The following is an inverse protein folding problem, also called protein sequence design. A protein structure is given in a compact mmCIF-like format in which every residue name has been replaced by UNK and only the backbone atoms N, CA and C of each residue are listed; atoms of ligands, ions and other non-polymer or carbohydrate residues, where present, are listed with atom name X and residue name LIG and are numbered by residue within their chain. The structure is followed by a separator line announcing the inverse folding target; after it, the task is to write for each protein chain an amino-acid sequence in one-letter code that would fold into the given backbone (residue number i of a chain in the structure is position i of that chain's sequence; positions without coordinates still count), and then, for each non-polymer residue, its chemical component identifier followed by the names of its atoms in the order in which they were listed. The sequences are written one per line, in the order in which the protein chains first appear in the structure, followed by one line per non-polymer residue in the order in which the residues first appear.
data_IF_354884401740
#
_entry.id   IF_354884401740
#
_cell.length_a   1.000
_cell.length_b   1.000
_cell.length_c   1.000
_cell.angle_alpha   90.00
_cell.angle_beta   90.00
_cell.angle_gamma   90.00
#
_symmetry.space_group_name_H-M   'P 1'
#
loop_
_entity.id
_entity.type
_entity.pdbx_description
1 polymer ?
#
# COMPACT_ATOMS: atom_id res chain seq x y z
N UNK A 1 18.81 10.64 3.59
CA UNK A 1 17.90 10.02 3.17
C UNK A 1 16.55 9.43 4.62
N UNK A 2 15.66 10.21 3.69
CA UNK A 2 13.94 10.12 4.85
C UNK A 2 14.40 8.57 5.43
N UNK A 3 13.46 8.45 6.57
CA UNK A 3 13.19 7.38 6.82
C UNK A 3 12.12 6.80 6.18
N UNK A 4 11.06 6.16 5.65
CA UNK A 4 10.03 5.64 5.50
C UNK A 4 9.76 4.26 5.78
N UNK A 5 8.30 4.18 5.83
CA UNK A 5 7.29 3.38 6.67
C UNK A 5 6.53 3.24 4.84
N UNK A 6 5.94 2.12 4.84
CA UNK A 6 5.23 1.63 3.47
C UNK A 6 3.89 1.10 4.41
N UNK A 7 2.68 1.28 3.89
CA UNK A 7 1.64 0.49 4.06
C UNK A 7 0.22 0.27 3.05
N UNK A 8 0.34 -0.76 3.39
CA UNK A 8 -0.21 -1.66 2.11
C UNK A 8 -1.92 -1.56 2.37
N UNK A 9 -2.92 -1.25 2.29
CA UNK A 9 -4.29 -1.31 2.74
C UNK A 9 -4.65 -2.42 1.87
N UNK A 10 -5.84 -3.51 2.75
CA UNK A 10 -5.96 -4.28 1.82
C UNK A 10 -7.63 -4.89 2.61
N UNK A 11 -8.08 -5.05 1.64
CA UNK A 11 -9.67 -5.31 2.48
C UNK A 11 -10.16 -6.97 1.69
N UNK A 12 -10.97 -6.98 2.51
CA UNK A 12 -11.49 -8.76 2.04
C UNK A 12 -12.82 -8.37 1.30
N UNK A 13 -13.60 -7.21 1.48
CA UNK A 13 -14.67 -6.83 1.10
C UNK A 13 -14.47 -5.93 0.00
N UNK A 14 -15.07 -6.57 -1.19
CA UNK A 14 -14.66 -5.70 -2.81
C UNK A 14 -16.32 -5.67 -3.39
N UNK A 15 -16.90 -4.80 -3.95
CA UNK A 15 -18.35 -4.75 -4.49
C UNK A 15 -17.71 -5.84 -5.84
N UNK A 16 -17.18 -5.87 -6.67
CA UNK A 16 -17.01 -5.87 -7.71
C UNK A 16 -15.91 -7.57 -7.47
N UNK A 17 -15.31 -7.65 -6.90
CA UNK A 17 -14.24 -9.14 -6.49
C UNK A 17 -13.68 -8.82 -5.44
N UNK A 18 -14.64 -9.67 -4.39
CA UNK A 18 -14.13 -10.46 -2.86
C UNK A 18 -13.39 -11.07 -2.87
N UNK A 19 -12.36 -10.67 -2.12
CA UNK A 19 -11.25 -11.31 -1.48
C UNK A 19 -10.02 -11.38 -2.66
N UNK A 20 -10.29 -9.81 -3.46
CA UNK A 20 -8.83 -9.93 -4.20
C UNK A 20 -7.62 -9.95 -3.78
N UNK A 21 -7.12 -9.59 -2.84
CA UNK A 21 -5.63 -9.34 -1.94
C UNK A 21 -5.19 -10.99 -2.25
N UNK A 22 -6.68 -11.96 -2.26
CA UNK A 22 -5.60 -13.20 -1.52
C UNK A 22 -5.73 -13.81 -2.99
N UNK A 23 -6.34 -13.77 -3.92
CA UNK A 23 -6.67 -14.50 -5.53
C UNK A 23 -5.39 -14.56 -5.70
N UNK A 24 -4.48 -15.59 -6.49
CA UNK A 24 -3.71 -16.60 -6.61
C UNK A 24 -2.98 -15.30 -8.37
N UNK A 25 -1.86 -15.33 -8.26
CA UNK A 25 -1.08 -14.80 -9.36
C UNK A 25 0.10 -15.46 -9.56
N UNK A 26 0.21 -16.26 -10.33
CA UNK A 26 1.30 -17.19 -10.03
C UNK A 26 1.93 -17.74 -9.02
N UNK A 27 1.08 -18.67 -8.54
CA UNK A 27 1.42 -19.22 -7.00
C UNK A 27 1.53 -18.77 -5.70
N UNK A 28 1.31 -17.16 -6.04
CA UNK A 28 1.53 -16.55 -5.14
C UNK A 28 0.35 -15.46 -4.83
N UNK A 29 -0.22 -15.42 -3.48
CA UNK A 29 -1.34 -14.49 -3.48
C UNK A 29 -1.24 -12.65 -4.09
N UNK A 30 -2.19 -12.00 -4.34
CA UNK A 30 -1.69 -10.87 -5.12
C UNK A 30 -1.09 -10.12 -4.16
N UNK A 31 -1.55 -10.08 -2.75
CA UNK A 31 -1.05 -8.99 -1.97
C UNK A 31 0.22 -9.29 -1.63
N UNK A 32 0.70 -10.71 -1.96
CA UNK A 32 2.48 -11.31 -1.54
C UNK A 32 2.96 -10.24 -2.48
N UNK A 33 2.99 -10.45 -3.69
CA UNK A 33 4.11 -10.15 -4.62
C UNK A 33 3.85 -7.98 -4.43
N UNK A 34 2.54 -7.65 -3.95
CA UNK A 34 2.76 -6.44 -3.55
C UNK A 34 3.78 -6.22 -2.13
N UNK A 35 3.21 -6.59 -1.38
CA UNK A 35 4.71 -6.87 0.07
C UNK A 35 6.08 -7.04 -0.53
N UNK A 36 6.38 -8.37 -1.63
CA UNK A 36 7.64 -8.67 -1.36
C UNK A 36 8.34 -7.53 -2.74
N UNK A 37 7.30 -6.40 -3.37
CA UNK A 37 7.43 -5.48 -4.52
C UNK A 37 8.24 -4.10 -2.97
N UNK A 38 7.22 -3.94 -2.29
CA UNK A 38 7.56 -3.09 -1.33
C UNK A 38 8.51 -3.19 -0.38
N UNK A 39 9.07 -4.73 0.18
CA UNK A 39 10.63 -4.98 1.08
C UNK A 39 11.20 -4.40 0.13
N UNK A 40 11.64 -4.65 -1.19
CA UNK A 40 12.80 -4.27 -1.81
C UNK A 40 12.90 -2.68 -2.14
N UNK A 41 12.00 -1.88 -1.23
CA UNK A 41 12.67 -0.65 -1.13
C UNK A 41 13.02 0.24 0.67
N UNK A 42 12.01 -0.80 1.38
CA UNK A 42 11.82 -0.79 2.68
C UNK A 42 11.47 -2.04 3.74
N UNK A 43 12.03 -2.22 4.46
CA UNK A 43 11.89 -3.48 5.18
C UNK A 43 10.65 -3.16 6.36
N UNK A 44 10.40 -1.56 6.43
CA UNK A 44 9.44 -1.50 7.07
C UNK A 44 8.41 -1.31 6.65
N UNK A 45 7.71 -2.13 5.90
CA UNK A 45 6.23 -2.52 5.07
C UNK A 45 5.63 -3.27 5.30
N UNK A 46 4.18 -2.93 5.89
CA UNK A 46 3.60 -3.20 6.40
C UNK A 46 2.23 -3.63 5.56
N UNK A 47 1.48 -4.41 5.57
CA UNK A 47 -0.31 -4.60 5.66
C UNK A 47 -0.84 -4.19 6.13
N UNK A 48 -2.03 -3.10 5.83
CA UNK A 48 -3.08 -2.58 7.17
C UNK A 48 -4.40 -3.73 6.53
N UNK A 49 -5.52 -4.31 7.22
CA UNK A 49 -6.00 -4.62 6.79
C UNK A 49 -7.30 -4.90 8.09
N UNK A 50 -8.63 -4.96 7.48
CA UNK A 50 -9.88 -5.61 8.98
C UNK A 50 -10.34 -7.03 8.78
N UNK A 51 -9.67 -7.95 8.02
CA UNK A 51 -10.36 -9.12 7.60
C UNK A 51 -8.68 -10.39 8.17
N UNK A 52 -9.66 -11.21 8.91
CA UNK A 52 -8.76 -12.32 9.77
C UNK A 52 -7.87 -13.04 8.47
N UNK A 53 -8.29 -13.70 7.13
CA UNK A 53 -7.66 -14.10 6.28
C UNK A 53 -7.08 -13.38 5.80
N UNK A 54 -6.66 -12.37 5.79
CA UNK A 54 -5.84 -11.24 4.86
C UNK A 54 -4.86 -11.56 5.39
N UNK A 55 -5.03 -11.27 6.80
CA UNK A 55 -4.08 -11.58 7.67
C UNK A 55 -3.11 -12.34 8.46
N UNK A 56 -3.75 -13.69 8.13
CA UNK A 56 -3.27 -15.00 8.41
C UNK A 56 -2.05 -15.09 7.35
N UNK A 57 -2.62 -14.90 5.87
CA UNK A 57 -2.35 -14.93 4.66
C UNK A 57 -0.90 -14.31 5.14
N UNK A 58 -0.87 -13.17 5.70
CA UNK A 58 0.32 -12.04 5.43
C UNK A 58 1.21 -12.43 6.50
N UNK A 59 1.01 -12.86 7.40
CA UNK A 59 1.51 -13.54 8.78
C UNK A 59 2.65 -14.92 7.80
N UNK A 60 1.71 -15.64 7.19
CA UNK A 60 1.96 -17.05 6.44
C UNK A 60 3.10 -17.02 5.75
N UNK A 61 3.39 -15.80 4.96
CA UNK A 61 4.28 -15.81 3.84
C UNK A 61 5.79 -14.82 4.60
N UNK A 62 5.60 -14.47 5.91
CA UNK A 62 6.29 -13.77 6.54
C UNK A 62 6.46 -12.44 6.55
N UNK A 63 5.49 -11.71 5.98
CA UNK A 63 4.70 -10.63 6.14
C UNK A 63 4.54 -9.44 7.44
N UNK A 64 4.95 -8.14 7.40
CA UNK A 64 4.41 -7.45 8.30
C UNK A 64 2.51 -7.19 8.32
N UNK A 65 2.04 -7.54 9.22
CA UNK A 65 0.40 -7.15 9.37
C UNK A 65 -0.23 -6.37 10.20
N UNK A 66 -0.50 -5.35 10.42
CA UNK A 66 -1.71 -4.22 11.58
C UNK A 66 -3.54 -4.58 10.88
N UNK A 67 -3.46 -5.11 12.33
CA UNK A 67 -5.14 -5.27 12.20
C UNK A 67 -5.63 -3.52 12.45
N UNK A 68 -6.78 -3.63 11.58
CA UNK A 68 -7.46 -2.13 11.30
C UNK A 68 -8.78 -2.16 11.79
N UNK A 69 -9.53 -0.83 11.82
CA UNK A 69 -11.16 -1.24 11.94
C UNK A 69 -11.52 -1.37 10.67
N UNK A 70 -12.83 -1.91 10.55
CA UNK A 70 -13.43 -2.34 9.67
C UNK A 70 -14.46 -0.98 8.83
N UNK A 71 -14.41 -0.14 9.65
CA UNK A 71 -15.19 1.03 9.74
C UNK A 71 -14.57 2.52 8.52
N UNK A 72 -13.29 2.18 8.31
CA UNK A 72 -12.69 2.89 7.02
C UNK A 72 -13.18 3.02 5.40
N UNK A 73 -13.57 3.77 5.28
CA UNK A 73 -14.41 4.04 3.99
C UNK A 73 -13.06 4.10 2.87
N UNK A 74 -12.11 4.76 2.90
CA UNK A 74 -10.56 4.58 2.29
C UNK A 74 -9.24 4.35 2.60
N UNK A 75 -8.54 3.20 1.72
CA UNK A 75 -7.24 3.16 2.00
C UNK A 75 -6.66 4.06 2.85
N UNK A 76 -6.66 5.53 2.40
CA UNK A 76 -5.72 6.58 3.40
C UNK A 76 -6.09 6.38 5.03
N UNK A 77 -7.37 6.34 4.96
CA UNK A 77 -8.14 6.23 6.44
C UNK A 77 -7.47 5.36 7.31
N UNK A 78 -7.69 4.19 6.79
CA UNK A 78 -6.64 2.50 7.16
C UNK A 78 -5.57 3.02 7.40
N UNK A 79 -4.85 3.36 6.40
CA UNK A 79 -3.19 3.19 6.57
C UNK A 79 -2.79 4.46 7.87
N UNK A 80 -3.39 5.52 8.14
CA UNK A 80 -3.75 6.60 9.17
C UNK A 80 -3.56 6.05 10.64
N UNK A 81 -4.74 4.70 10.97
CA UNK A 81 -4.85 4.23 11.93
C UNK A 81 -3.46 2.97 11.48
N UNK A 82 -3.40 2.72 10.55
CA UNK A 82 -1.92 1.08 11.06
C UNK A 82 -0.82 2.22 11.35
N UNK A 83 -0.69 3.30 10.68
CA UNK A 83 0.85 4.00 10.91
C UNK A 83 0.66 4.31 12.90
N UNK A 84 -0.21 5.06 13.34
CA UNK A 84 -0.14 5.20 14.49
C UNK A 84 -0.09 3.71 15.46
N UNK A 85 -0.22 2.56 14.89
CA UNK A 85 -0.03 1.41 15.47
C UNK A 85 1.38 0.93 15.25
N UNK A 86 1.64 1.03 14.05
CA UNK A 86 3.13 0.85 13.88
C UNK A 86 4.06 1.56 14.59
N UNK A 87 3.79 2.46 14.98
CA UNK A 87 4.95 3.76 15.72
C UNK A 87 4.94 3.53 17.83
N UNK A 88 3.40 3.12 17.87
CA UNK A 88 2.91 2.25 18.82
C UNK A 88 4.20 0.97 19.29
N UNK A 89 3.72 0.48 18.25
CA UNK A 89 4.37 -1.24 18.96
C UNK A 89 5.78 -1.36 18.60
N UNK A 90 6.13 -0.86 17.44
CA UNK A 90 7.77 -0.62 17.60
C UNK A 90 8.52 0.33 17.71
N UNK A 91 7.79 1.66 18.19
CA UNK A 91 8.83 2.68 18.83
C UNK A 91 9.54 3.61 17.62
N UNK A 92 9.39 2.79 16.36
CA UNK A 92 10.10 3.66 15.24
C UNK A 92 9.10 5.21 15.04
N UNK A 93 10.17 6.17 14.69
CA UNK A 93 9.38 7.57 13.41
C UNK A 93 10.16 7.53 12.83
N UNK A 94 8.58 7.76 11.33
CA UNK A 94 9.53 7.94 10.58
C UNK A 94 9.42 9.27 9.90
N UNK A 95 9.86 9.75 8.60
CA UNK A 95 10.13 11.15 8.22
C UNK A 95 8.82 10.73 6.67
N UNK A 96 8.72 9.77 6.34
CA UNK A 96 7.55 9.71 5.27
C UNK A 96 7.17 8.44 5.26
N UNK A 97 5.40 8.45 5.05
CA UNK A 97 4.62 7.49 5.16
C UNK A 97 4.20 7.34 3.48
N UNK A 98 4.47 6.04 2.97
CA UNK A 98 3.86 5.67 1.88
C UNK A 98 2.95 4.39 1.84
N UNK A 99 1.84 4.91 1.04
CA UNK A 99 0.56 4.17 0.91
C UNK A 99 0.67 3.96 -0.74
N UNK A 100 0.49 2.28 -0.51
CA UNK A 100 0.93 1.53 -1.70
C UNK A 100 -0.36 0.71 -1.69
N UNK A 101 -1.28 0.62 -2.87
CA UNK A 101 -2.71 -0.32 -2.64
C UNK A 101 -2.29 -1.35 -3.16
N UNK A 102 -2.72 -2.52 -2.14
CA UNK A 102 -3.08 -3.97 -2.06
C UNK A 102 -3.05 -4.58 -3.57
N UNK A 103 -3.84 -3.73 -4.69
CA UNK A 103 -4.41 -4.47 -5.98
C UNK A 103 -3.28 -4.03 -6.57
N UNK A 104 -1.68 -3.33 -6.47
CA UNK A 104 -0.89 -2.86 -7.14
C UNK A 104 0.38 -3.64 -7.59
N UNK A 105 -0.25 -4.85 -7.84
CA UNK A 105 1.24 -5.83 -8.10
C UNK A 105 2.30 -5.32 -9.11
N UNK A 106 2.28 -4.70 -9.78
CA UNK A 106 3.15 -4.24 -10.71
C UNK A 106 3.72 -2.87 -10.58
N UNK A 107 3.57 -2.23 -9.13
CA UNK A 107 4.10 -0.87 -8.73
C UNK A 107 5.98 -1.76 -8.62
N UNK A 108 6.31 -0.72 -9.48
CA UNK A 108 8.05 -1.01 -9.63
C UNK A 108 8.51 0.09 -8.24
N UNK A 109 9.74 -0.93 -7.69
CA UNK A 109 10.51 0.09 -6.61
C UNK A 109 11.27 0.97 -6.77
N UNK A 110 11.65 1.02 -7.77
CA UNK A 110 12.30 2.96 -8.23
C UNK A 110 10.96 3.78 -8.52
N UNK A 111 9.68 3.23 -8.97
CA UNK A 111 9.17 4.30 -8.69
C UNK A 111 8.55 4.84 -6.88
N UNK A 112 8.20 3.88 -6.61
CA UNK A 112 8.15 4.36 -4.82
C UNK A 112 9.70 5.38 -4.04
N UNK A 113 10.84 4.84 -4.92
CA UNK A 113 11.97 5.42 -4.21
C UNK A 113 12.08 6.62 -5.13
N UNK A 114 11.48 6.63 -6.03
CA UNK A 114 11.47 8.42 -6.18
C UNK A 114 10.76 9.25 -5.85
N UNK A 115 9.32 8.57 -5.11
CA UNK A 115 8.45 9.14 -4.42
C UNK A 115 8.91 9.67 -3.08
N UNK A 116 9.96 8.78 -2.95
CA UNK A 116 10.73 8.81 -1.45
C UNK A 116 11.41 10.14 -1.62
N UNK A 117 12.54 10.11 -2.60
CA UNK A 117 13.11 11.12 -2.67
C UNK A 117 13.14 12.51 -2.97
N UNK A 118 11.46 12.68 -3.69
CA UNK A 118 10.62 13.63 -3.58
C UNK A 118 10.97 14.62 -2.03
N UNK A 119 11.14 13.84 -0.86
CA UNK A 119 11.08 14.59 0.52
C UNK A 119 12.35 15.24 0.98
N UNK A 120 13.18 14.65 0.26
CA UNK A 120 14.65 15.70 0.34
C UNK A 120 14.29 17.39 0.46
N UNK A 121 13.81 17.46 -0.59
CA UNK A 121 13.09 18.91 0.10
C UNK A 121 11.98 19.33 1.07
N UNK A 122 12.56 19.81 2.16
CA UNK A 122 11.33 19.94 3.02
C UNK A 122 10.04 20.78 2.55
N UNK A 123 9.78 21.41 1.70
CA UNK A 123 9.31 22.17 1.09
C UNK A 123 8.04 21.09 0.75
N UNK A 124 8.28 20.35 0.23
CA UNK A 124 7.38 19.03 -0.46
C UNK A 124 7.07 17.73 0.93
N UNK A 125 5.25 18.32 0.95
CA UNK A 125 4.75 17.82 1.95
C UNK A 125 3.31 16.46 1.39
N UNK A 126 3.29 16.22 0.34
CA UNK A 126 2.61 15.17 -0.67
C UNK A 126 3.38 15.39 -2.16
N UNK A 127 3.42 13.90 -2.22
CA UNK A 127 4.03 13.72 -3.83
C UNK A 127 3.07 11.99 -4.12
N UNK A 128 2.52 12.10 -5.66
CA UNK A 128 2.04 11.17 -6.17
C UNK A 128 2.63 10.96 -7.37
N UNK A 129 2.48 9.72 -8.14
CA UNK A 129 2.83 8.98 -9.07
C UNK A 129 1.69 9.32 -10.05
N UNK A 130 2.10 10.12 -11.14
CA UNK A 130 0.96 10.20 -12.42
C UNK A 130 1.64 9.40 -13.65
N UNK A 131 0.41 8.99 -14.36
CA UNK A 131 0.95 8.38 -15.53
C UNK A 131 0.30 9.42 -16.66
N UNK A 132 0.75 10.13 -17.88
CA UNK A 132 -0.15 10.57 -18.91
C UNK A 132 -1.44 9.86 -19.68
N UNK A 133 -2.71 9.88 -19.81
CA UNK A 133 -3.30 8.84 -20.80
C UNK A 133 -2.72 9.00 -22.11
N UNK A 134 -3.03 8.00 -22.03
CA UNK A 134 -2.72 7.73 -24.00
C UNK A 134 -3.33 8.47 -24.92
N UNK A 135 -4.80 8.68 -24.35
CA UNK A 135 -5.60 8.79 -25.55
C UNK A 135 -6.53 10.24 -24.98
N UNK A 136 -7.60 11.10 -25.54
CA UNK A 136 -8.33 11.72 -24.70
C UNK A 136 -9.47 10.75 -25.02
N UNK A 137 -9.80 9.71 -25.25
CA UNK A 137 -11.09 9.34 -24.76
C UNK A 137 -10.65 8.30 -23.52
N UNK A 138 -9.58 8.42 -22.56
CA UNK A 138 -9.17 7.69 -21.41
C UNK A 138 -9.86 8.66 -20.47
N UNK A 139 -9.66 10.29 -20.61
CA UNK A 139 -10.33 11.30 -19.74
C UNK A 139 -11.73 11.03 -19.70
N UNK A 140 -12.78 10.63 -20.47
CA UNK A 140 -13.63 10.80 -20.79
C UNK A 140 -14.28 9.45 -20.11
N UNK A 141 -13.59 8.11 -19.66
CA UNK A 141 -13.48 6.94 -19.23
C UNK A 141 -13.86 6.63 -17.88
N UNK A 142 -15.03 6.76 -17.37
CA UNK A 142 -15.76 6.42 -15.68
C UNK A 142 -14.53 5.21 -14.75
N UNK A 143 -14.33 4.89 -15.46
CA UNK A 143 -13.35 3.52 -14.52
C UNK A 143 -11.90 3.60 -14.37
N UNK A 144 -11.45 5.20 -15.13
CA UNK A 144 -10.06 4.93 -15.37
C UNK A 144 -10.21 6.58 -13.81
N UNK A 145 -9.44 6.25 -13.29
CA UNK A 145 -8.81 7.40 -12.04
C UNK A 145 -8.24 8.83 -12.81
N UNK A 146 -8.25 9.81 -12.27
CA UNK A 146 -8.01 11.13 -12.65
C UNK A 146 -7.22 11.93 -11.87
#
# INVERSE_FOLDING_TARGET
MSKAVIVIPARYGSSRLPGKPLLDIVGKPMIQHVVEKAQLVSQDAFVATDDQRIYDRVVGFGGKVVMTSADHKSGTDRCCEAYRHIVADYRKTYDVVVNIQGDEPFIQPDQVRALIACFEDPRIQIATLAKQFDTNADIFDPNKVK
#
